data_IF_929891113792
#
_entry.id   IF_929891113792
#
_cell.length_a   1.000
_cell.length_b   1.000
_cell.length_c   1.000
_cell.angle_alpha   90.00
_cell.angle_beta   90.00
_cell.angle_gamma   90.00
#
_symmetry.space_group_name_H-M   'P 1'
#
loop_
_entity.id
_entity.type
_entity.pdbx_description
1 polymer ?
#
# COMPACT_ATOMS: atom_id res chain seq x y z
N UNK A 1 -90.48 -12.06 -8.75
CA UNK A 1 -90.25 -13.54 -9.00
C UNK A 1 -88.79 -13.64 -9.89
N UNK A 2 -87.76 -13.83 -9.69
CA UNK A 2 -86.83 -14.06 -8.51
C UNK A 2 -85.43 -13.42 -8.91
N UNK A 3 -84.67 -12.91 -7.95
CA UNK A 3 -83.33 -12.52 -8.26
C UNK A 3 -82.81 -13.73 -7.69
N UNK A 4 -81.74 -14.50 -8.61
CA UNK A 4 -80.45 -15.55 -7.69
C UNK A 4 -79.21 -14.51 -8.05
N UNK A 5 -78.87 -13.87 -7.11
CA UNK A 5 -77.09 -13.68 -6.71
C UNK A 5 -76.31 -14.72 -6.74
N UNK A 6 -75.48 -14.77 -7.04
CA UNK A 6 -74.16 -15.68 -6.59
C UNK A 6 -73.29 -14.66 -6.68
N UNK A 7 -73.09 -14.96 -5.16
CA UNK A 7 -72.05 -14.53 -4.63
C UNK A 7 -70.75 -15.68 -4.46
N UNK A 8 -69.96 -15.12 -4.99
CA UNK A 8 -68.28 -15.62 -5.17
C UNK A 8 -68.01 -14.64 -4.06
N UNK A 9 -67.23 -16.05 -2.84
CA UNK A 9 -66.59 -15.21 -1.86
C UNK A 9 -65.77 -14.76 -1.66
N UNK A 10 -65.19 -13.69 -0.87
CA UNK A 10 -64.16 -13.58 -0.06
C UNK A 10 -62.67 -14.37 -0.38
N UNK A 11 -62.02 -14.10 -1.41
CA UNK A 11 -60.43 -13.94 -0.97
C UNK A 11 -60.25 -13.49 0.35
N UNK A 12 -59.08 -14.56 1.16
CA UNK A 12 -59.34 -14.29 2.00
C UNK A 12 -58.18 -12.62 3.00
N UNK A 13 -59.14 -12.33 3.33
CA UNK A 13 -58.11 -10.98 3.84
C UNK A 13 -56.75 -11.28 4.78
N UNK A 14 -56.82 -12.08 5.31
CA UNK A 14 -55.16 -12.64 5.68
C UNK A 14 -54.36 -12.81 5.01
N UNK A 15 -54.19 -12.55 3.56
CA UNK A 15 -53.14 -13.01 2.76
C UNK A 15 -52.28 -11.26 2.43
N UNK A 16 -53.43 -10.02 2.69
CA UNK A 16 -53.22 -8.72 2.62
C UNK A 16 -52.14 -8.06 3.75
N UNK A 17 -52.81 -8.69 5.11
CA UNK A 17 -52.24 -8.31 6.05
C UNK A 17 -50.73 -8.77 6.19
N UNK A 18 -50.45 -10.02 5.85
CA UNK A 18 -49.33 -10.62 6.22
C UNK A 18 -48.48 -9.54 5.14
N UNK A 19 -48.78 -9.34 3.81
CA UNK A 19 -48.36 -8.74 2.66
C UNK A 19 -47.72 -6.83 3.28
N UNK A 20 -49.08 -6.60 3.90
CA UNK A 20 -48.56 -5.29 4.19
C UNK A 20 -48.01 -5.22 5.88
N UNK A 21 -47.68 -6.27 6.34
CA UNK A 21 -46.55 -6.48 7.77
C UNK A 21 -45.43 -6.51 7.03
N UNK A 22 -45.05 -7.79 5.82
CA UNK A 22 -43.88 -7.63 5.05
C UNK A 22 -43.09 -6.28 4.90
N UNK A 23 -44.35 -5.46 4.28
CA UNK A 23 -44.06 -3.82 3.74
C UNK A 23 -43.68 -3.33 4.37
N UNK A 24 -43.96 -3.50 6.04
CA UNK A 24 -43.74 -2.66 7.32
C UNK A 24 -42.42 -3.45 7.87
N UNK A 25 -42.03 -4.34 7.22
CA UNK A 25 -41.04 -4.94 8.44
C UNK A 25 -39.33 -4.90 7.28
N UNK A 26 -39.84 -4.25 6.25
CA UNK A 26 -38.42 -3.78 5.78
C UNK A 26 -38.31 -2.23 6.17
N UNK A 27 -37.93 -2.24 7.36
CA UNK A 27 -36.77 -1.08 8.40
C UNK A 27 -35.60 -1.55 7.48
N UNK A 28 -35.11 -1.56 6.85
CA UNK A 28 -33.84 -1.77 5.98
C UNK A 28 -33.16 -0.92 6.71
N UNK A 29 -31.97 -1.49 7.94
CA UNK A 29 -31.35 -0.81 8.54
C UNK A 29 -30.37 -0.06 7.90
N UNK A 30 -30.69 1.71 7.29
CA UNK A 30 -30.07 2.94 6.86
C UNK A 30 -28.56 1.91 6.85
N UNK A 31 -28.50 1.93 5.80
CA UNK A 31 -27.32 1.41 4.83
C UNK A 31 -26.40 2.90 4.83
N UNK A 32 -26.30 3.56 5.69
CA UNK A 32 -25.52 4.77 6.29
C UNK A 32 -24.25 4.26 6.44
N UNK A 33 -23.84 3.13 5.97
CA UNK A 33 -22.49 3.06 6.73
C UNK A 33 -20.68 3.68 6.36
N UNK A 34 -21.01 4.87 7.15
CA UNK A 34 -20.59 5.75 7.03
C UNK A 34 -19.06 5.82 5.78
N UNK A 35 -19.37 6.61 4.64
CA UNK A 35 -18.57 6.55 3.73
C UNK A 35 -17.57 7.83 4.19
N UNK A 36 -17.29 8.45 5.04
CA UNK A 36 -16.23 8.48 5.52
C UNK A 36 -15.34 8.43 5.94
N UNK A 37 -15.97 6.79 7.07
CA UNK A 37 -14.91 5.88 6.96
C UNK A 37 -13.74 4.86 5.86
N UNK A 38 -14.12 5.34 4.74
CA UNK A 38 -13.79 4.41 3.57
C UNK A 38 -13.06 5.08 2.89
N UNK A 39 -13.11 6.37 2.96
CA UNK A 39 -12.30 7.92 2.30
C UNK A 39 -11.35 8.21 2.84
N UNK A 40 -11.42 7.87 3.92
CA UNK A 40 -10.22 7.76 5.50
C UNK A 40 -9.47 6.58 5.47
N UNK A 41 -9.78 5.91 5.20
CA UNK A 41 -9.04 4.47 4.83
C UNK A 41 -8.13 4.17 3.69
N UNK A 42 -9.03 4.90 2.47
CA UNK A 42 -7.98 4.93 1.08
C UNK A 42 -7.47 6.03 1.34
N UNK A 43 -7.63 7.50 2.10
CA UNK A 43 -6.43 8.57 2.06
C UNK A 43 -5.50 8.32 2.93
N UNK A 44 -5.59 6.76 3.41
CA UNK A 44 -4.19 6.33 4.53
C UNK A 44 -3.58 6.03 3.88
N UNK A 45 -4.30 4.64 2.84
CA UNK A 45 -3.32 3.85 2.16
C UNK A 45 -2.43 4.92 1.20
N UNK A 46 -3.30 5.69 0.54
CA UNK A 46 -2.23 6.43 -0.69
C UNK A 46 -1.08 7.39 0.37
N UNK A 47 -1.50 8.00 0.84
CA UNK A 47 -0.88 8.68 1.96
C UNK A 47 0.56 8.06 1.75
N UNK A 48 0.25 6.97 2.54
CA UNK A 48 1.49 6.28 3.29
C UNK A 48 2.95 5.89 1.78
N UNK A 49 1.96 5.55 0.52
CA UNK A 49 2.92 4.98 -0.13
C UNK A 49 3.66 6.46 -1.12
N UNK A 50 2.58 7.26 -0.93
CA UNK A 50 3.27 9.32 -1.69
C UNK A 50 3.91 9.78 -0.91
N UNK A 51 4.01 9.11 0.92
CA UNK A 51 5.25 9.55 1.63
C UNK A 51 6.39 8.85 1.51
N UNK A 52 6.36 7.30 1.35
CA UNK A 52 7.37 6.81 0.91
C UNK A 52 7.64 7.24 -0.26
N UNK A 53 6.73 7.74 -1.38
CA UNK A 53 7.48 8.07 -2.63
C UNK A 53 8.44 9.91 -2.48
N UNK A 54 7.87 10.78 -2.13
CA UNK A 54 8.79 11.96 -1.59
C UNK A 54 9.84 11.37 -0.76
N UNK A 55 9.60 10.80 0.24
CA UNK A 55 11.25 10.39 0.74
C UNK A 55 11.91 9.93 0.12
N UNK A 56 11.70 8.86 -0.98
CA UNK A 56 12.99 8.34 -1.88
C UNK A 56 13.11 9.53 -2.77
N UNK A 57 11.92 10.03 -3.33
CA UNK A 57 12.69 11.00 -4.22
C UNK A 57 14.08 12.30 -3.49
N UNK A 58 13.90 12.58 -2.27
CA UNK A 58 14.35 13.07 -1.50
C UNK A 58 15.74 12.83 -1.18
N UNK A 59 15.86 11.32 -1.03
CA UNK A 59 16.78 10.38 -0.62
C UNK A 59 17.66 10.92 -2.49
N UNK A 60 17.22 10.19 -3.21
CA UNK A 60 17.87 10.53 -4.67
C UNK A 60 18.52 11.96 -5.04
N UNK A 61 17.33 12.79 -4.48
CA UNK A 61 18.13 14.26 -4.72
C UNK A 61 19.75 14.43 -4.05
N UNK A 62 19.71 14.47 -2.83
CA UNK A 62 20.13 14.64 -1.80
C UNK A 62 21.86 13.33 -1.91
N UNK A 63 21.47 12.43 -2.93
CA UNK A 63 22.43 11.08 -3.10
C UNK A 63 23.26 11.55 -4.37
N UNK A 64 22.45 12.42 -5.01
CA UNK A 64 23.03 12.70 -6.39
C UNK A 64 23.85 13.77 -6.17
N UNK A 65 23.79 14.80 -5.22
CA UNK A 65 23.95 15.69 -4.39
C UNK A 65 25.72 15.19 -3.74
N UNK A 66 25.86 14.38 -2.73
CA UNK A 66 26.62 13.88 -2.30
C UNK A 66 27.60 12.71 -3.41
N UNK A 67 27.57 12.39 -4.09
CA UNK A 67 28.15 11.83 -5.49
C UNK A 67 29.00 12.78 -6.25
N UNK A 68 28.25 14.20 -6.66
CA UNK A 68 28.53 15.43 -7.21
C UNK A 68 29.76 15.68 -6.83
N UNK A 69 29.48 15.59 -4.82
CA UNK A 69 30.63 16.75 -4.04
C UNK A 69 31.93 15.64 -4.19
N UNK A 70 31.53 14.52 -3.89
CA UNK A 70 32.60 13.39 -4.00
C UNK A 70 33.21 13.24 -5.07
N UNK A 71 32.65 13.58 -6.72
CA UNK A 71 33.04 13.12 -7.82
C UNK A 71 34.32 14.43 -8.20
N UNK A 72 33.79 15.57 -7.34
CA UNK A 72 34.64 17.09 -7.30
C UNK A 72 35.77 16.53 -6.97
N UNK A 73 36.34 15.45 -6.19
CA UNK A 73 37.42 15.36 -5.41
C UNK A 73 38.43 14.56 -5.94
N UNK A 74 39.82 14.68 -6.10
CA UNK A 74 40.66 13.48 -6.19
C UNK A 74 40.30 11.84 -5.63
N UNK A 75 40.60 11.48 -6.07
CA UNK A 75 39.94 9.39 -5.78
C UNK A 75 41.27 9.19 -5.01
N UNK A 76 42.46 9.82 -5.32
CA UNK A 76 43.70 9.12 -4.24
C UNK A 76 43.08 9.07 -2.83
N UNK A 77 42.36 9.71 -1.91
CA UNK A 77 42.21 9.35 -0.82
C UNK A 77 41.26 8.56 -0.68
N UNK A 78 41.90 7.47 -0.28
CA UNK A 78 40.82 6.25 0.43
C UNK A 78 39.63 6.64 0.80
N UNK A 79 39.55 7.49 2.06
CA UNK A 79 37.89 7.83 2.09
C UNK A 79 37.25 8.58 1.67
N UNK A 80 37.69 9.28 0.31
CA UNK A 80 36.72 10.22 -0.85
C UNK A 80 36.60 8.65 -1.94
N UNK A 81 37.65 7.55 -1.95
CA UNK A 81 37.36 6.65 -3.21
C UNK A 81 35.87 5.92 -2.17
N UNK A 82 36.01 5.57 -0.78
CA UNK A 82 35.18 5.20 0.37
C UNK A 82 33.28 5.67 0.04
N UNK A 83 33.00 6.76 0.77
CA UNK A 83 32.47 7.69 -0.04
C UNK A 83 31.65 7.72 -1.47
N UNK A 84 32.54 7.76 -2.64
CA UNK A 84 32.05 7.86 -3.99
C UNK A 84 31.50 6.64 -4.17
N UNK A 85 31.80 5.22 -3.69
CA UNK A 85 31.04 4.27 -3.54
C UNK A 85 30.01 3.60 -3.26
N UNK A 86 30.26 4.66 -1.84
CA UNK A 86 28.96 4.43 -0.71
C UNK A 86 27.75 5.17 -1.72
N UNK A 87 27.76 6.51 -1.93
CA UNK A 87 26.96 7.40 -2.44
C UNK A 87 26.62 6.44 -3.92
N UNK A 88 27.49 6.21 -4.53
CA UNK A 88 27.07 5.56 -6.36
C UNK A 88 26.12 4.14 -5.64
N UNK A 89 26.07 3.16 -4.86
CA UNK A 89 25.75 1.96 -4.54
C UNK A 89 24.46 2.45 -4.02
N UNK A 90 24.25 3.27 -2.88
CA UNK A 90 22.86 3.77 -2.36
C UNK A 90 22.05 4.37 -3.60
N UNK A 91 22.52 5.23 -3.87
CA UNK A 91 21.90 5.77 -5.66
C UNK A 91 21.35 4.65 -6.26
N UNK A 92 21.89 3.77 -6.55
CA UNK A 92 21.39 2.56 -7.14
C UNK A 92 20.26 1.89 -6.87
N UNK A 93 20.08 1.54 -5.48
CA UNK A 93 19.35 0.77 -4.49
C UNK A 93 18.14 1.63 -4.42
N UNK A 94 18.31 3.23 -4.25
CA UNK A 94 17.31 4.55 -4.11
C UNK A 94 16.44 4.52 -5.75
N UNK A 95 17.32 4.54 -6.66
CA UNK A 95 16.52 4.48 -7.71
C UNK A 95 15.74 3.29 -8.17
N UNK A 96 16.10 1.71 -7.75
CA UNK A 96 15.18 1.26 -8.35
C UNK A 96 14.48 0.81 -6.88
N UNK A 97 13.95 1.37 -6.54
CA UNK A 97 12.63 1.50 -5.05
C UNK A 97 11.66 2.59 -5.66
N UNK A 98 12.64 3.41 -6.09
CA UNK A 98 12.03 4.93 -6.72
C UNK A 98 10.66 4.91 -7.98
N UNK A 99 11.86 3.79 -8.82
CA UNK A 99 10.73 2.97 -9.77
C UNK A 99 9.69 2.30 -9.41
N UNK A 100 10.03 1.46 -8.70
CA UNK A 100 9.12 0.58 -7.90
C UNK A 100 7.76 1.54 -7.44
N UNK A 101 8.20 2.26 -6.30
CA UNK A 101 6.74 3.30 -5.93
C UNK A 101 6.56 4.00 -6.94
N UNK A 102 6.87 4.49 -8.06
CA UNK A 102 6.78 5.46 -9.40
C UNK A 102 5.28 4.12 -9.78
N UNK A 103 5.55 3.21 -9.51
CA UNK A 103 4.64 1.78 -10.65
C UNK A 103 3.66 1.76 -9.45
N UNK A 104 3.95 2.14 -8.04
CA UNK A 104 2.75 1.80 -7.17
C UNK A 104 1.54 3.31 -7.07
N UNK A 105 2.30 4.06 -7.12
CA UNK A 105 1.41 5.56 -7.30
C UNK A 105 0.86 6.24 -8.72
N UNK A 106 1.60 5.46 -9.84
CA UNK A 106 0.72 5.53 -11.01
C UNK A 106 -0.70 4.66 -11.46
N UNK A 107 -2.21 5.66 -11.30
CA UNK A 107 -2.88 5.22 -11.47
C UNK A 107 -2.87 4.01 -12.57
N UNK A 108 -3.57 2.49 -12.04
CA UNK A 108 -3.42 1.40 -12.96
C UNK A 108 -4.40 2.14 -14.57
N UNK A 109 -5.07 2.70 -14.64
CA UNK A 109 -5.49 3.66 -15.66
C UNK A 109 -5.19 4.08 -16.74
N UNK A 110 -3.71 4.57 -16.43
CA UNK A 110 -2.78 5.09 -17.28
C UNK A 110 -1.53 4.23 -17.34
N UNK A 111 -1.67 3.05 -17.07
CA UNK A 111 -0.67 1.77 -17.32
C UNK A 111 -1.29 1.25 -18.31
N UNK A 112 -2.32 0.86 -19.02
CA UNK A 112 -2.97 0.02 -19.95
C UNK A 112 -2.47 -1.23 -19.63
N UNK A 113 -2.43 -1.69 -18.21
CA UNK A 113 -1.85 -2.47 -17.73
C UNK A 113 -3.13 -4.08 -18.16
N UNK A 114 -3.16 -4.74 -18.49
CA UNK A 114 -4.19 -5.69 -19.29
C UNK A 114 -4.59 -6.52 -17.89
N UNK A 115 -4.14 -6.23 -16.66
CA UNK A 115 -4.83 -6.92 -15.27
C UNK A 115 -4.65 -6.48 -14.47
N UNK A 116 -5.41 -5.29 -13.16
CA UNK A 116 -4.76 -4.86 -12.52
C UNK A 116 -4.18 -5.22 -11.32
N UNK A 117 -3.28 -4.77 -10.58
CA UNK A 117 -2.97 -4.93 -9.64
C UNK A 117 -2.91 -5.98 -8.07
N UNK A 118 -2.94 -7.22 -8.29
CA UNK A 118 -3.06 -7.63 -7.03
C UNK A 118 -3.00 -7.27 -5.70
N UNK A 119 -4.09 -7.86 -4.77
CA UNK A 119 -3.47 -6.87 -3.49
C UNK A 119 -1.80 -7.74 -2.98
N UNK A 120 -1.75 -8.83 -3.26
CA UNK A 120 -0.54 -9.81 -2.73
C UNK A 120 0.60 -9.08 -3.87
N UNK A 121 0.46 -8.59 -5.07
CA UNK A 121 1.36 -8.04 -5.67
C UNK A 121 1.91 -6.62 -5.12
N UNK A 122 0.78 -6.04 -4.63
CA UNK A 122 0.95 -4.38 -4.51
C UNK A 122 1.66 -4.85 -3.10
N UNK A 123 1.52 -5.72 -1.99
CA UNK A 123 2.13 -5.98 -0.68
C UNK A 123 3.42 -6.52 -1.05
N UNK A 124 3.65 -7.26 -1.80
CA UNK A 124 5.33 -8.00 -2.19
C UNK A 124 6.39 -6.80 -2.16
N UNK A 125 5.75 -6.02 -3.65
CA UNK A 125 6.51 -4.80 -4.12
C UNK A 125 6.50 -3.34 -3.20
N UNK A 126 5.98 -3.11 -2.30
CA UNK A 126 5.54 -2.58 -0.91
C UNK A 126 6.68 -2.65 -0.05
N UNK A 127 6.86 -4.27 0.29
CA UNK A 127 7.43 -4.84 1.21
C UNK A 127 8.99 -5.13 0.70
N UNK A 128 9.52 -5.25 -0.38
CA UNK A 128 10.39 -5.21 -1.18
C UNK A 128 11.22 -3.97 -1.56
N UNK A 129 10.66 -2.52 -1.52
CA UNK A 129 10.99 -1.20 -0.90
C UNK A 129 11.60 -1.27 0.61
N UNK A 130 10.67 -1.48 1.15
CA UNK A 130 10.87 -1.42 2.82
C UNK A 130 12.12 -2.21 2.84
N UNK A 131 12.46 -3.77 2.44
CA UNK A 131 13.44 -4.32 2.44
C UNK A 131 14.84 -3.60 2.02
N UNK A 132 14.54 -3.09 0.48
CA UNK A 132 15.80 -2.15 0.12
C UNK A 132 16.04 -1.26 0.84
N UNK A 133 15.51 -0.54 1.37
CA UNK A 133 15.65 0.66 2.16
C UNK A 133 16.35 0.20 3.09
N UNK A 134 15.84 -0.50 4.22
CA UNK A 134 16.87 -1.30 4.98
C UNK A 134 17.95 -1.70 4.77
N UNK A 135 18.29 -2.62 3.74
CA UNK A 135 19.52 -2.83 3.25
C UNK A 135 20.86 -1.31 3.54
N UNK A 136 19.68 -0.47 2.25
CA UNK A 136 20.84 0.75 2.36
C UNK A 136 21.19 1.75 3.39
N UNK A 137 20.04 1.69 4.22
CA UNK A 137 20.48 1.91 5.17
C UNK A 137 21.34 1.32 6.54
N UNK A 138 21.32 0.05 6.21
CA UNK A 138 22.80 -1.10 6.60
C UNK A 138 24.36 -0.69 5.64
N UNK A 139 24.04 -0.57 4.50
CA UNK A 139 25.04 0.38 4.19
C UNK A 139 25.58 1.40 4.42
N UNK A 140 24.84 2.51 4.46
CA UNK A 140 24.67 3.86 5.55
C UNK A 140 26.03 3.87 6.61
N UNK A 141 25.49 2.72 7.76
CA UNK A 141 26.02 2.96 8.93
C UNK A 141 26.51 1.85 8.84
N UNK A 142 27.11 1.43 7.69
CA UNK A 142 28.36 0.28 8.45
C UNK A 142 29.64 1.04 8.47
N UNK A 143 29.85 1.98 7.46
CA UNK A 143 31.32 3.28 8.03
C UNK A 143 31.17 3.83 9.10
N UNK A 144 30.13 4.12 9.87
CA UNK A 144 29.97 4.73 10.92
C UNK A 144 30.26 3.90 12.34
N UNK A 145 29.55 2.43 12.06
CA UNK A 145 30.33 1.83 13.42
C UNK A 145 31.41 0.92 13.17
N UNK A 146 32.09 0.91 11.67
CA UNK A 146 33.56 0.00 11.66
C UNK A 146 34.58 1.54 11.97
N UNK A 147 34.55 2.89 11.98
CA UNK A 147 35.40 3.64 12.56
C UNK A 147 35.48 3.74 14.01
N UNK A 148 36.21 3.08 14.65
CA UNK A 148 36.47 3.51 15.84
C UNK A 148 37.68 4.77 16.15
N UNK A 149 36.90 5.70 16.06
CA UNK A 149 37.49 6.90 15.57
C UNK A 149 37.01 8.34 15.31
N UNK A 150 36.45 9.48 16.00
CA UNK A 150 36.39 10.73 15.35
C UNK A 150 36.39 10.45 13.53
N UNK A 151 35.06 10.50 13.32
CA UNK A 151 34.68 10.64 11.60
C UNK A 151 35.45 12.27 11.80
N UNK A 152 36.65 12.90 11.05
CA UNK A 152 36.53 14.18 10.94
C UNK A 152 36.51 14.00 9.66
N UNK A 153 35.37 14.35 9.56
CA UNK A 153 34.52 14.94 8.15
C UNK A 153 35.35 16.14 7.82
N UNK A 154 35.92 15.69 6.91
CA UNK A 154 37.10 17.15 6.00
C UNK A 154 36.08 17.67 4.92
N UNK A 155 34.62 17.57 4.66
CA UNK A 155 34.03 18.45 3.82
C UNK A 155 33.18 18.89 5.04
N UNK A 156 32.64 20.54 4.38
CA UNK A 156 31.45 21.10 5.30
C UNK A 156 29.90 20.51 4.84
N UNK A 157 29.34 19.75 4.26
CA UNK A 157 28.50 19.58 3.84
C UNK A 157 28.02 18.14 3.86
N UNK A 158 28.82 16.82 4.15
CA UNK A 158 28.77 15.08 4.15
C UNK A 158 27.77 15.38 5.58
N UNK A 159 28.66 15.79 6.67
CA UNK A 159 27.85 15.74 7.66
C UNK A 159 26.57 16.12 8.27
N UNK A 160 25.78 16.83 7.24
CA UNK A 160 24.25 17.12 7.41
C UNK A 160 23.59 16.33 6.05
N UNK A 161 24.13 16.36 4.68
CA UNK A 161 23.70 15.20 3.98
C UNK A 161 23.66 13.89 4.57
N UNK A 162 24.40 13.06 5.51
CA UNK A 162 24.42 11.69 5.63
C UNK A 162 23.05 11.38 6.58
N UNK A 163 22.98 12.07 7.93
CA UNK A 163 21.70 12.10 8.83
C UNK A 163 20.73 12.62 8.09
N UNK A 164 20.39 13.49 7.10
CA UNK A 164 19.30 13.65 5.99
C UNK A 164 18.54 12.43 5.29
N UNK A 165 19.56 11.83 4.94
CA UNK A 165 19.95 10.74 3.97
C UNK A 165 19.03 9.61 4.91
N UNK A 166 19.86 9.34 5.93
CA UNK A 166 19.35 8.56 7.18
C UNK A 166 17.70 8.35 7.93
N UNK A 167 17.55 9.68 7.79
CA UNK A 167 16.00 10.55 8.38
C UNK A 167 14.93 9.46 7.27
N UNK A 168 15.32 10.25 6.22
CA UNK A 168 14.42 9.87 4.81
C UNK A 168 14.51 8.62 4.32
N UNK A 169 15.22 7.33 4.97
CA UNK A 169 15.19 6.04 4.78
C UNK A 169 14.33 5.23 5.97
N UNK A 170 14.62 6.38 7.23
CA UNK A 170 13.88 5.23 8.20
C UNK A 170 11.84 5.99 8.22
N UNK A 171 11.75 7.22 7.65
CA UNK A 171 10.63 7.29 7.15
C UNK A 171 10.01 6.81 6.02
N UNK A 172 11.32 6.74 4.31
CA UNK A 172 10.28 5.68 3.94
C UNK A 172 10.19 4.51 4.19
N UNK A 173 11.07 3.75 5.18
CA UNK A 173 10.99 2.10 5.81
C UNK A 173 9.62 2.10 6.36
N UNK A 174 9.64 2.79 7.19
CA UNK A 174 8.09 2.93 8.31
C UNK A 174 6.73 3.18 7.11
N UNK A 175 6.71 4.44 6.50
CA UNK A 175 5.64 4.41 5.36
C UNK A 175 5.16 2.99 4.48
N UNK A 176 6.88 2.48 4.08
CA UNK A 176 6.42 1.22 3.43
C UNK A 176 5.59 0.04 4.13
N UNK A 177 6.54 -0.19 5.27
CA UNK A 177 5.67 -0.97 5.84
C UNK A 177 4.20 -0.47 6.62
N UNK A 178 3.56 0.71 6.60
CA UNK A 178 2.56 0.88 7.15
C UNK A 178 1.89 0.67 5.88
N UNK A 179 2.07 1.16 4.45
CA UNK A 179 1.04 0.77 3.57
C UNK A 179 1.10 -0.53 3.35
N UNK A 180 1.89 -1.74 3.36
CA UNK A 180 2.16 -3.24 3.65
C UNK A 180 0.81 -3.22 4.32
N UNK A 181 1.23 -2.73 5.67
CA UNK A 181 0.27 -3.48 6.89
C UNK A 181 -1.69 -3.42 6.34
N UNK A 182 -1.59 -1.88 6.35
CA UNK A 182 -3.06 -1.58 5.47
C UNK A 182 -3.39 -2.12 4.07
N UNK A 183 -2.45 -2.36 3.85
CA UNK A 183 -2.81 -2.80 2.44
C UNK A 183 -3.27 -4.81 2.59
N UNK A 184 -2.30 -5.17 3.33
CA UNK A 184 -2.87 -6.71 3.54
C UNK A 184 -3.82 -6.74 4.52
N UNK A 185 -4.23 -5.92 5.92
CA UNK A 185 -5.48 -6.15 6.24
C UNK A 185 -6.67 -5.45 5.99
N UNK A 186 -6.53 -4.81 4.59
CA UNK A 186 -7.85 -4.36 3.88
C UNK A 186 -8.25 -6.03 2.98
N UNK A 187 -6.98 -6.79 2.23
CA UNK A 187 -7.24 -7.40 1.35
C UNK A 187 -7.20 -8.79 2.20
N UNK A 188 -7.08 -9.08 3.22
CA UNK A 188 -7.22 -10.17 4.13
C UNK A 188 -9.31 -9.97 4.82
N UNK A 189 -9.50 -8.64 5.16
CA UNK A 189 -11.12 -8.20 4.88
C UNK A 189 -11.82 -8.32 4.00
N UNK A 190 -11.12 -8.24 2.99
CA UNK A 190 -12.29 -8.36 1.86
C UNK A 190 -12.51 -9.87 1.54
N UNK A 191 -11.60 -10.92 1.18
CA UNK A 191 -11.81 -12.35 0.62
C UNK A 191 -11.42 -13.26 1.75
N UNK A 192 -10.75 -13.00 2.86
CA UNK A 192 -10.50 -13.97 3.75
C UNK A 192 -8.76 -14.69 3.77
N UNK A 193 -8.79 -15.58 4.67
CA UNK A 193 -7.38 -16.28 5.15
C UNK A 193 -7.30 -17.53 4.22
N UNK A 194 -7.99 -17.91 3.68
CA UNK A 194 -8.22 -19.10 3.38
C UNK A 194 -7.76 -19.41 2.21
N UNK A 195 -7.12 -20.76 1.72
CA UNK A 195 -6.03 -20.87 0.24
C UNK A 195 -7.20 -21.04 -0.34
N UNK A 196 -6.56 -20.66 -1.91
CA UNK A 196 -7.74 -20.43 -3.03
C UNK A 196 -6.78 -21.49 -3.87
N UNK A 197 -7.45 -22.08 -4.96
CA UNK A 197 -6.61 -22.41 -6.27
C UNK A 197 -6.23 -21.24 -7.52
N UNK A 198 -4.73 -20.60 -7.60
CA UNK A 198 -4.64 -19.93 -8.54
C UNK A 198 -4.25 -21.13 -9.54
N UNK A 199 -3.70 -20.75 -10.78
CA UNK A 199 -3.35 -21.59 -11.79
C UNK A 199 -2.37 -22.66 -11.79
N UNK A 200 -1.34 -22.45 -10.59
CA UNK A 200 -0.03 -22.75 -10.38
C UNK A 200 -0.28 -23.64 -9.28
N UNK A 201 -0.80 -22.86 -8.03
CA UNK A 201 -0.38 -23.10 -6.65
C UNK A 201 -1.53 -22.74 -6.06
N UNK A 202 -2.17 -22.97 -4.47
CA UNK A 202 -2.84 -22.31 -3.82
C UNK A 202 -1.83 -21.31 -2.97
N UNK A 203 -2.77 -20.80 -2.94
CA UNK A 203 -2.92 -18.68 -1.96
C UNK A 203 -3.78 -18.32 -1.51
N UNK A 204 -3.58 -17.62 -0.39
CA UNK A 204 -4.73 -17.15 0.66
C UNK A 204 -5.42 -16.39 -0.36
N UNK A 205 -6.68 -16.20 -0.41
CA UNK A 205 -7.47 -15.71 -0.98
C UNK A 205 -7.22 -13.90 -1.19
N UNK A 206 -7.00 -13.43 -0.09
CA UNK A 206 -6.26 -12.06 -0.21
C UNK A 206 -5.52 -11.41 -0.92
N UNK A 207 -4.41 -12.65 -1.65
CA UNK A 207 -3.73 -12.49 -2.11
C UNK A 207 -4.07 -12.09 -3.68
N UNK A 208 -5.32 -12.41 -3.86
CA UNK A 208 -5.87 -12.48 -5.33
C UNK A 208 -6.96 -11.16 -5.08
N UNK A 209 -7.00 -10.10 -4.02
CA UNK A 209 -8.02 -9.26 -4.16
C UNK A 209 -7.35 -8.39 -4.95
N UNK A 210 -8.66 -7.54 -5.72
CA UNK A 210 -8.35 -6.47 -6.74
C UNK A 210 -8.30 -5.30 -5.89
N UNK A 211 -7.60 -4.53 -6.16
CA UNK A 211 -7.10 -3.01 -5.72
C UNK A 211 -8.68 -2.15 -5.30
N UNK A 212 -9.81 -2.35 -6.18
CA UNK A 212 -11.89 -2.48 -5.97
C UNK A 212 -11.70 -2.74 -4.68
N UNK A 213 -11.66 -4.49 -4.70
CA UNK A 213 -12.13 -5.17 -3.47
C UNK A 213 -11.82 -4.47 -2.51
N UNK A 214 -10.33 -4.40 -2.53
CA UNK A 214 -9.52 -4.30 -1.07
C UNK A 214 -9.98 -2.68 -0.44
N UNK A 215 -11.08 -1.50 -1.58
CA UNK A 215 -11.42 -0.57 -1.21
C UNK A 215 -12.87 -0.61 -1.22
N UNK A 216 -13.30 -1.68 -1.36
CA UNK A 216 -15.14 -1.12 -1.22
C UNK A 216 -15.55 -1.84 0.26
N UNK A 217 -14.54 -2.05 0.74
CA UNK A 217 -15.08 -2.57 2.10
C UNK A 217 -14.90 -1.94 3.51
N UNK A 218 -15.15 -0.92 3.71
CA UNK A 218 -16.19 -1.03 5.16
C UNK A 218 -17.42 -1.55 5.09
N UNK A 219 -17.88 -2.76 5.05
CA UNK A 219 -19.37 -2.96 5.29
C UNK A 219 -19.86 -4.52 4.72
N UNK A 220 -18.90 -4.96 3.95
CA UNK A 220 -19.82 -6.21 3.81
C UNK A 220 -18.70 -7.44 4.67
N UNK A 221 -19.96 -8.25 6.04
CA UNK A 221 -19.53 -9.21 6.13
C UNK A 221 -18.84 -10.43 4.72
N UNK A 222 -17.75 -11.10 5.26
CA UNK A 222 -17.55 -11.73 4.29
C UNK A 222 -18.43 -12.72 3.43
N UNK A 223 -18.59 -12.26 1.91
CA UNK A 223 -19.37 -12.66 1.06
C UNK A 223 -18.62 -14.28 0.90
N UNK A 224 -18.79 -15.08 1.52
CA UNK A 224 -18.44 -16.75 0.80
C UNK A 224 -19.17 -16.45 -0.55
N UNK A 225 -18.38 -16.91 -0.82
CA UNK A 225 -18.27 -17.38 -2.37
C UNK A 225 -19.04 -18.82 -2.88
N UNK A 226 -19.89 -18.83 -3.29
CA UNK A 226 -20.15 -20.59 -3.35
C UNK A 226 -19.04 -21.26 -4.44
N UNK A 227 -19.04 -22.33 -3.13
CA UNK A 227 -18.19 -23.52 -3.54
C UNK A 227 -18.65 -24.15 -5.00
#
# INVERSE_FOLDING_TARGET
MAETAVAEDSVPLLIKEEIDNLEKSEAVPERIMNSKSIFDFLYQRSTYIWIAFIAQFSQLVLQTIGFAVTSAKPLKNEENANNFTLFFASGLYSLFTFFVLTALVLPESKLRLKQPLNAGKRVNLTRTCAFMNLVNLFMILTPAVSKHGEQVYTDDILPIIIPLIFGFMVVATLASVTATWITYKAAKRSRGSEMVPDPSYRVPAWHLATTEESQSLSGQSAIQLPC
#
